data_IF_140357942158
#
_entry.id   IF_140357942158
#
_cell.length_a   1.000
_cell.length_b   1.000
_cell.length_c   1.000
_cell.angle_alpha   90.00
_cell.angle_beta   90.00
_cell.angle_gamma   90.00
#
_symmetry.space_group_name_H-M   'P 1'
#
loop_
_entity.id
_entity.type
_entity.pdbx_description
1 polymer ?
#
# COMPACT_ATOMS: atom_id res chain seq x y z
N UNK A 1 9.98 46.42 -19.46
CA UNK A 1 9.27 45.77 -20.28
C UNK A 1 9.37 45.65 -21.73
N UNK A 2 9.04 47.06 -22.09
CA UNK A 2 9.65 47.45 -23.74
C UNK A 2 11.16 47.06 -23.53
N UNK A 3 11.74 47.11 -23.12
CA UNK A 3 13.40 47.15 -23.34
C UNK A 3 13.88 45.76 -23.26
N UNK A 4 13.07 44.94 -22.92
CA UNK A 4 13.15 43.53 -22.53
C UNK A 4 12.15 43.04 -24.36
N UNK A 5 11.57 43.32 -24.36
CA UNK A 5 10.85 42.99 -25.93
C UNK A 5 11.19 43.48 -27.08
N UNK A 6 11.90 44.52 -26.91
CA UNK A 6 12.54 45.12 -28.40
C UNK A 6 14.16 44.34 -28.24
N UNK A 7 14.34 43.92 -29.11
CA UNK A 7 15.28 43.42 -29.76
C UNK A 7 16.58 43.46 -30.95
N UNK A 8 17.64 43.75 -30.75
CA UNK A 8 18.36 43.51 -32.00
C UNK A 8 18.60 41.83 -32.48
N UNK A 9 18.44 41.47 -33.58
CA UNK A 9 18.86 40.26 -33.74
C UNK A 9 19.99 40.59 -33.90
N UNK A 10 21.06 39.55 -33.05
CA UNK A 10 22.41 39.17 -32.80
C UNK A 10 23.17 39.07 -34.38
N UNK A 11 22.32 37.82 -35.39
CA UNK A 11 22.67 37.42 -36.50
C UNK A 11 22.46 38.19 -37.90
N UNK A 12 21.19 38.88 -37.59
CA UNK A 12 20.86 39.81 -38.99
C UNK A 12 20.90 41.37 -38.68
N UNK A 13 20.77 41.97 -37.64
CA UNK A 13 21.31 43.31 -37.11
C UNK A 13 19.75 43.97 -37.24
N UNK A 14 18.77 43.42 -37.78
CA UNK A 14 17.44 44.35 -37.53
C UNK A 14 16.54 44.24 -36.09
N UNK A 15 16.08 45.27 -36.13
CA UNK A 15 15.01 45.89 -34.72
C UNK A 15 13.74 44.45 -34.59
N UNK A 16 13.71 43.47 -33.81
CA UNK A 16 13.17 42.50 -33.77
C UNK A 16 12.04 43.02 -32.35
N UNK A 17 10.86 42.09 -32.28
CA UNK A 17 10.23 41.82 -30.86
C UNK A 17 10.42 40.25 -30.26
N UNK A 18 10.49 40.46 -29.41
CA UNK A 18 10.16 38.53 -28.67
C UNK A 18 8.94 38.49 -28.62
N UNK A 19 8.38 37.60 -29.04
CA UNK A 19 7.57 36.85 -28.04
C UNK A 19 7.12 37.11 -26.66
N UNK A 20 5.63 37.80 -26.64
CA UNK A 20 5.56 38.00 -25.27
C UNK A 20 4.48 37.12 -24.51
N UNK A 21 3.96 36.26 -25.19
CA UNK A 21 3.53 34.74 -24.68
C UNK A 21 4.26 33.96 -24.09
N UNK A 22 3.55 33.60 -22.83
CA UNK A 22 4.44 32.11 -22.24
C UNK A 22 3.78 30.66 -23.04
N UNK A 23 4.77 29.92 -22.52
CA UNK A 23 3.70 28.67 -22.62
C UNK A 23 3.62 27.95 -21.58
N UNK A 24 2.21 27.44 -22.14
CA UNK A 24 1.16 27.10 -20.87
C UNK A 24 2.21 26.33 -19.65
N UNK A 25 1.55 26.37 -18.49
CA UNK A 25 2.46 25.07 -17.86
C UNK A 25 2.72 23.42 -17.95
N UNK A 26 1.86 23.41 -18.68
CA UNK A 26 2.38 21.57 -19.04
C UNK A 26 3.09 21.39 -20.47
N UNK A 27 3.92 22.54 -20.57
CA UNK A 27 5.12 22.34 -21.52
C UNK A 27 6.20 22.14 -20.74
N UNK A 28 6.21 22.06 -19.61
CA UNK A 28 7.18 21.55 -18.61
C UNK A 28 6.75 20.28 -18.36
N UNK A 29 5.65 19.87 -17.97
CA UNK A 29 5.01 18.80 -17.40
C UNK A 29 4.86 17.44 -18.44
N UNK A 30 5.35 17.53 -19.68
CA UNK A 30 5.26 16.72 -20.78
C UNK A 30 6.56 16.17 -20.68
N UNK A 31 7.24 16.26 -19.99
CA UNK A 31 8.59 15.78 -20.33
C UNK A 31 9.90 15.61 -19.42
N UNK A 32 9.40 16.39 -18.53
CA UNK A 32 10.37 16.15 -16.51
C UNK A 32 11.18 15.06 -16.34
N UNK A 33 10.16 13.71 -16.74
CA UNK A 33 10.64 12.50 -16.31
C UNK A 33 11.96 12.19 -17.33
N UNK A 34 12.18 12.99 -18.60
CA UNK A 34 13.37 12.85 -19.17
C UNK A 34 14.25 13.43 -18.86
N UNK A 35 14.24 14.66 -18.09
CA UNK A 35 14.47 15.66 -17.37
C UNK A 35 15.48 14.93 -16.05
N UNK A 36 14.83 14.48 -15.62
CA UNK A 36 15.43 13.52 -14.18
C UNK A 36 16.73 12.62 -14.18
N UNK A 37 16.91 12.01 -15.84
CA UNK A 37 18.01 11.60 -16.27
C UNK A 37 19.05 11.94 -16.02
N UNK A 38 18.95 13.54 -16.33
CA UNK A 38 20.25 14.06 -16.54
C UNK A 38 19.83 15.94 -16.08
N UNK A 39 19.54 15.73 -14.85
CA UNK A 39 19.24 17.07 -14.61
C UNK A 39 20.06 18.44 -14.70
N UNK A 40 21.27 17.84 -14.15
CA UNK A 40 22.42 19.01 -14.29
C UNK A 40 23.15 19.30 -15.64
N UNK A 41 22.84 18.47 -16.35
CA UNK A 41 22.98 18.89 -17.91
C UNK A 41 22.97 20.43 -18.45
N UNK A 42 23.89 21.13 -18.85
CA UNK A 42 23.42 22.38 -19.21
C UNK A 42 23.61 22.72 -20.71
N UNK A 43 24.00 21.39 -21.20
CA UNK A 43 24.56 21.59 -22.69
C UNK A 43 23.84 20.93 -23.45
N UNK A 44 23.14 19.95 -22.94
CA UNK A 44 21.61 19.04 -23.84
C UNK A 44 20.48 18.72 -22.56
N UNK A 45 19.20 18.54 -23.38
CA UNK A 45 17.98 18.22 -22.03
C UNK A 45 18.45 16.99 -21.42
N UNK A 46 18.76 16.26 -22.13
CA UNK A 46 19.68 15.20 -21.81
C UNK A 46 20.86 14.31 -22.39
N UNK A 47 21.45 13.32 -21.59
CA UNK A 47 22.26 12.28 -22.09
C UNK A 47 21.92 11.12 -23.14
N UNK A 48 21.91 10.57 -23.95
CA UNK A 48 21.48 9.40 -24.83
C UNK A 48 21.46 8.44 -24.12
N UNK A 49 22.40 8.09 -23.34
CA UNK A 49 23.68 6.86 -22.38
C UNK A 49 22.27 6.69 -21.39
N UNK A 50 22.14 7.71 -20.72
CA UNK A 50 21.22 8.38 -19.60
C UNK A 50 19.82 7.73 -19.77
N UNK A 51 19.04 8.58 -21.10
CA UNK A 51 18.26 8.08 -21.58
C UNK A 51 17.86 6.59 -21.92
N UNK A 52 18.30 6.12 -22.43
CA UNK A 52 18.75 4.44 -22.62
C UNK A 52 18.72 3.39 -21.81
N UNK A 53 19.15 4.20 -20.27
CA UNK A 53 19.71 3.07 -19.46
C UNK A 53 18.34 3.17 -18.41
N UNK A 54 17.63 4.60 -18.89
CA UNK A 54 16.71 4.70 -17.46
C UNK A 54 15.28 4.35 -18.12
N UNK A 55 15.32 4.76 -18.97
CA UNK A 55 13.70 4.57 -20.14
C UNK A 55 13.29 3.07 -21.04
N UNK A 56 12.45 2.94 -20.79
CA UNK A 56 11.35 3.91 -20.42
C UNK A 56 11.08 3.52 -18.77
N UNK A 57 10.27 4.69 -18.30
CA UNK A 57 9.68 4.38 -16.85
C UNK A 57 9.00 3.17 -16.67
N UNK A 58 9.21 2.37 -15.84
CA UNK A 58 8.79 0.58 -15.30
C UNK A 58 7.13 0.74 -14.53
N UNK A 59 6.91 1.63 -13.32
CA UNK A 59 6.02 2.21 -13.22
C UNK A 59 5.50 3.62 -12.85
N UNK A 60 4.25 4.43 -13.27
CA UNK A 60 4.06 5.81 -13.52
C UNK A 60 2.81 5.80 -12.24
N UNK A 61 3.49 6.49 -11.33
CA UNK A 61 2.01 6.49 -10.39
C UNK A 61 1.26 8.10 -10.53
N UNK A 62 -0.20 8.05 -10.42
CA UNK A 62 -0.71 9.26 -10.85
C UNK A 62 -2.69 9.28 -11.01
N UNK A 63 -2.66 10.32 -10.32
CA UNK A 63 -4.44 10.44 -10.39
C UNK A 63 -5.18 10.46 -11.56
N UNK A 64 -6.22 9.40 -12.02
CA UNK A 64 -7.00 9.79 -12.95
C UNK A 64 -7.09 11.15 -13.21
N UNK A 65 -7.56 12.56 -12.27
CA UNK A 65 -7.57 13.46 -13.46
C UNK A 65 -6.68 13.97 -14.23
N UNK A 66 -5.34 13.23 -14.39
CA UNK A 66 -4.63 13.52 -15.59
C UNK A 66 -4.27 12.41 -16.73
N UNK A 67 -5.16 11.63 -16.90
CA UNK A 67 -5.78 10.66 -17.97
C UNK A 67 -6.03 11.79 -19.67
N UNK A 68 -6.69 12.90 -19.63
CA UNK A 68 -6.80 13.30 -21.06
C UNK A 68 -5.85 14.30 -20.56
N UNK A 69 -5.21 15.38 -20.08
CA UNK A 69 -4.33 16.02 -20.00
C UNK A 69 -2.60 16.13 -20.12
N UNK A 70 -2.17 15.65 -19.05
CA UNK A 70 -0.94 15.29 -18.73
C UNK A 70 -0.67 14.15 -19.40
N UNK A 71 -1.05 12.75 -19.06
CA UNK A 71 -0.45 11.86 -19.78
C UNK A 71 -0.42 11.63 -20.93
N UNK A 72 -1.91 12.41 -21.69
CA UNK A 72 -1.80 12.54 -23.39
C UNK A 72 -0.81 13.35 -24.05
N UNK A 73 -0.34 14.40 -23.30
CA UNK A 73 0.17 15.74 -23.59
C UNK A 73 2.18 14.93 -23.76
N UNK A 74 2.23 14.01 -22.94
CA UNK A 74 3.53 13.29 -22.23
C UNK A 74 3.93 12.58 -23.50
N UNK A 75 2.71 11.62 -23.98
CA UNK A 75 3.17 10.39 -24.87
C UNK A 75 3.30 11.56 -26.07
N UNK A 76 2.34 12.61 -26.71
CA UNK A 76 2.29 13.23 -27.81
C UNK A 76 3.97 13.44 -28.29
N UNK A 77 4.36 14.24 -26.61
CA UNK A 77 5.72 15.12 -27.17
C UNK A 77 6.55 14.03 -27.08
N UNK A 78 6.46 12.33 -26.19
CA UNK A 78 7.68 11.97 -26.20
C UNK A 78 7.48 10.67 -28.14
N UNK A 79 6.51 10.69 -28.09
CA UNK A 79 6.34 10.84 -30.05
C UNK A 79 6.88 11.36 -30.59
N UNK A 80 6.89 13.19 -30.36
CA UNK A 80 7.50 13.69 -31.33
C UNK A 80 9.24 13.83 -31.14
N UNK A 81 9.58 13.01 -29.74
CA UNK A 81 11.16 13.34 -29.59
C UNK A 81 11.84 11.98 -29.99
N UNK A 82 10.51 11.03 -30.15
CA UNK A 82 11.26 10.00 -30.97
C UNK A 82 11.35 9.93 -32.42
N UNK A 83 10.40 10.09 -32.93
CA UNK A 83 10.50 10.99 -34.49
C UNK A 83 11.71 12.06 -35.23
N UNK A 84 12.29 12.41 -34.00
CA UNK A 84 13.38 13.43 -33.87
C UNK A 84 14.62 12.93 -33.48
N UNK A 85 14.48 11.19 -32.97
CA UNK A 85 15.87 10.54 -32.36
C UNK A 85 16.15 11.41 -31.28
N UNK A 86 15.79 11.53 -30.61
CA UNK A 86 16.38 12.19 -29.06
C UNK A 86 15.85 11.11 -28.27
N UNK A 87 14.76 9.86 -28.34
CA UNK A 87 14.41 9.14 -27.06
C UNK A 87 14.04 7.68 -28.09
N UNK A 88 15.11 6.17 -27.16
CA UNK A 88 15.34 4.98 -27.61
C UNK A 88 13.81 4.35 -27.91
N UNK A 89 12.53 4.70 -27.24
CA UNK A 89 11.40 4.01 -27.69
C UNK A 89 9.89 5.21 -27.59
N UNK A 90 8.94 4.77 -28.12
CA UNK A 90 7.77 5.16 -28.48
C UNK A 90 6.70 5.52 -27.24
N UNK A 91 7.21 5.09 -26.62
CA UNK A 91 6.47 5.40 -25.30
C UNK A 91 6.87 5.46 -23.79
N UNK A 92 6.86 6.62 -23.14
CA UNK A 92 7.46 7.00 -22.30
C UNK A 92 7.22 5.77 -20.51
N UNK A 93 6.29 5.07 -20.62
CA UNK A 93 5.74 4.78 -19.52
C UNK A 93 5.44 3.24 -19.71
N UNK A 94 5.65 2.15 -19.17
CA UNK A 94 5.46 0.84 -19.10
C UNK A 94 4.13 0.62 -18.13
N UNK A 95 3.84 1.22 -17.34
CA UNK A 95 2.71 0.89 -16.44
C UNK A 95 2.21 2.30 -15.89
N UNK A 96 1.16 2.10 -16.10
CA UNK A 96 0.30 2.98 -15.49
C UNK A 96 -0.85 2.81 -14.40
N UNK A 97 0.16 3.17 -12.92
CA UNK A 97 -1.55 3.33 -12.42
C UNK A 97 -2.09 4.35 -11.67
N UNK A 98 -3.25 4.56 -11.31
CA UNK A 98 -4.18 5.50 -10.47
C UNK A 98 -4.55 5.34 -9.12
N UNK A 99 -3.99 6.31 -8.47
CA UNK A 99 -4.61 6.35 -6.68
C UNK A 99 -5.26 6.71 -6.94
N UNK A 100 -6.80 6.44 -5.92
CA UNK A 100 -7.57 6.75 -5.34
C UNK A 100 -7.35 8.61 -4.51
N UNK A 101 -8.48 8.98 -4.99
CA UNK A 101 -8.83 10.15 -3.86
C UNK A 101 -8.80 9.94 -2.60
N UNK A 102 -7.78 10.50 -1.53
CA UNK A 102 -8.09 10.81 -0.50
C UNK A 102 -9.19 11.84 -0.22
N UNK A 103 -10.42 11.76 0.93
CA UNK A 103 -11.20 12.67 0.50
C UNK A 103 -11.81 12.66 2.49
N UNK A 104 -12.23 14.22 2.42
CA UNK A 104 -12.77 14.33 4.05
C UNK A 104 -14.27 15.02 4.21
N UNK A 105 -14.47 14.75 5.48
CA UNK A 105 -16.35 14.97 5.35
C UNK A 105 -15.93 16.46 5.65
N UNK A 106 -16.98 17.45 4.81
CA UNK A 106 -17.08 18.86 5.29
C UNK A 106 -18.36 19.01 6.02
N UNK A 107 -18.29 20.13 6.29
CA UNK A 107 -19.66 20.87 7.25
C UNK A 107 -19.95 22.33 6.65
N UNK A 108 -21.28 22.53 6.58
CA UNK A 108 -21.52 23.48 6.02
C UNK A 108 -23.32 23.90 6.71
N UNK A 109 -22.95 24.98 6.98
CA UNK A 109 -23.90 26.05 7.83
C UNK A 109 -25.36 26.29 6.78
N UNK A 110 -26.63 26.77 6.58
CA UNK A 110 -27.67 26.75 5.77
C UNK A 110 -26.80 27.81 4.97
N UNK A 111 -26.17 28.61 5.16
CA UNK A 111 -25.84 29.58 4.11
C UNK A 111 -24.94 28.99 3.37
N UNK A 112 -24.68 28.20 3.56
CA UNK A 112 -23.33 27.35 2.35
C UNK A 112 -22.05 27.71 2.70
N UNK A 113 -22.08 28.19 3.86
CA UNK A 113 -20.63 28.58 4.58
C UNK A 113 -20.05 27.30 5.18
N UNK A 114 -19.18 26.88 4.51
CA UNK A 114 -17.91 25.69 5.52
C UNK A 114 -17.75 26.28 6.91
N UNK A 115 -17.30 24.82 7.97
CA UNK A 115 -17.54 25.32 9.37
C UNK A 115 -15.84 24.02 9.29
N UNK A 116 -15.43 24.59 9.98
CA UNK A 116 -14.10 23.61 10.43
C UNK A 116 -14.36 22.34 11.68
N UNK A 117 -13.39 21.40 11.29
CA UNK A 117 -14.06 20.27 12.23
C UNK A 117 -14.26 20.53 13.09
N UNK A 118 -13.14 21.25 13.94
CA UNK A 118 -13.04 21.47 15.61
C UNK A 118 -14.62 22.03 16.29
N UNK A 119 -15.04 23.25 15.09
CA UNK A 119 -16.45 23.67 15.61
C UNK A 119 -17.70 22.64 15.48
N UNK A 120 -17.60 21.55 15.43
CA UNK A 120 -18.47 20.65 15.33
C UNK A 120 -18.61 19.94 16.06
N UNK A 121 -19.80 19.88 16.59
CA UNK A 121 -20.64 18.87 17.79
C UNK A 121 -21.11 17.56 17.04
N UNK A 122 -20.56 16.41 17.48
CA UNK A 122 -20.90 15.29 16.75
C UNK A 122 -22.08 14.71 17.59
N UNK A 123 -23.22 14.39 17.24
CA UNK A 123 -24.23 13.22 17.60
C UNK A 123 -24.57 12.60 16.79
N UNK A 124 -25.69 11.58 16.89
CA UNK A 124 -25.82 10.22 16.65
C UNK A 124 -26.22 10.77 15.54
N UNK A 125 -26.98 11.18 14.89
CA UNK A 125 -27.43 11.24 13.56
C UNK A 125 -27.50 12.75 12.96
N UNK A 126 -27.09 13.69 13.84
CA UNK A 126 -26.78 15.12 13.30
C UNK A 126 -25.29 16.17 14.01
N UNK A 127 -25.05 16.87 13.04
CA UNK A 127 -24.19 17.49 13.11
C UNK A 127 -24.47 19.01 13.84
N UNK A 128 -23.95 19.78 14.36
CA UNK A 128 -24.37 20.77 14.95
C UNK A 128 -23.26 22.15 15.15
N UNK A 129 -23.06 23.38 15.06
CA UNK A 129 -22.15 24.08 15.11
C UNK A 129 -22.14 24.16 16.92
N UNK A 130 -20.75 24.24 17.46
CA UNK A 130 -20.25 24.39 18.49
C UNK A 130 -21.10 25.12 19.23
N UNK A 131 -20.58 26.77 18.77
CA UNK A 131 -20.89 27.84 19.49
C UNK A 131 -22.76 28.55 19.04
N UNK A 132 -22.95 28.03 17.96
CA UNK A 132 -24.48 28.54 17.78
C UNK A 132 -25.47 27.75 17.77
N UNK A 133 -25.14 26.65 17.71
CA UNK A 133 -26.16 25.17 18.00
C UNK A 133 -26.70 24.69 16.58
N UNK A 134 -26.73 25.81 15.38
CA UNK A 134 -27.03 25.77 14.32
C UNK A 134 -27.03 24.40 13.90
N UNK A 135 -28.13 23.29 12.87
CA UNK A 135 -27.60 22.51 12.38
C UNK A 135 -26.46 22.33 11.25
N UNK A 136 -25.96 21.25 10.74
CA UNK A 136 -25.16 21.42 9.90
C UNK A 136 -25.17 20.16 8.95
N UNK A 137 -24.92 20.20 7.59
CA UNK A 137 -25.22 19.91 6.73
C UNK A 137 -23.76 19.11 6.22
N UNK A 138 -23.95 17.93 5.87
CA UNK A 138 -22.47 16.99 5.74
C UNK A 138 -22.13 16.37 4.46
N UNK A 139 -21.28 16.57 3.47
CA UNK A 139 -20.53 15.73 2.60
C UNK A 139 -19.25 15.07 2.56
N UNK A 140 -19.24 14.57 1.88
CA UNK A 140 -17.63 13.58 1.64
C UNK A 140 -17.68 13.94 0.02
N UNK A 141 -16.61 14.80 0.50
CA UNK A 141 -15.79 15.44 -0.77
C UNK A 141 -13.99 15.49 -1.48
N UNK A 142 -13.30 15.97 -1.96
CA UNK A 142 -11.86 16.28 -1.94
C UNK A 142 -11.40 17.22 -1.00
N UNK A 143 -10.70 17.26 -0.47
CA UNK A 143 -9.99 17.66 0.49
C UNK A 143 -9.89 19.35 -0.18
N UNK A 144 -9.67 20.26 0.54
CA UNK A 144 -9.11 21.36 -0.06
C UNK A 144 -9.40 22.57 1.14
N UNK A 145 -8.61 24.03 1.09
CA UNK A 145 -8.52 25.02 2.15
C UNK A 145 -9.66 25.37 2.16
N UNK A 146 -10.15 25.36 1.06
CA UNK A 146 -11.84 26.61 0.99
C UNK A 146 -12.59 25.64 1.52
N UNK A 147 -12.45 24.29 2.22
CA UNK A 147 -13.62 23.63 2.18
C UNK A 147 -13.30 23.46 3.66
N UNK A 148 -12.03 23.86 4.38
CA UNK A 148 -12.13 23.50 5.80
C UNK A 148 -12.45 22.03 6.26
N UNK A 149 -11.85 20.95 5.31
CA UNK A 149 -11.75 20.01 5.19
C UNK A 149 -10.59 18.76 5.22
N UNK A 150 -9.46 19.79 4.98
CA UNK A 150 -8.28 19.44 4.70
C UNK A 150 -7.46 19.33 6.15
N UNK A 151 -7.10 18.38 6.03
CA UNK A 151 -5.72 17.81 7.08
C UNK A 151 -4.38 17.72 6.50
N UNK A 152 -3.77 18.79 7.04
CA UNK A 152 -1.82 18.96 7.16
C UNK A 152 -1.13 17.98 7.76
N UNK A 153 -0.43 17.45 6.59
CA UNK A 153 1.01 16.07 6.77
C UNK A 153 1.44 16.47 7.97
N UNK A 154 2.36 17.30 8.37
CA UNK A 154 2.87 18.45 9.43
C UNK A 154 2.12 18.13 10.88
N UNK A 155 0.93 18.42 11.00
CA UNK A 155 -0.06 17.89 12.57
C UNK A 155 0.23 16.41 12.54
N UNK A 156 -0.19 15.80 11.82
CA UNK A 156 -0.37 14.03 11.88
C UNK A 156 1.22 13.53 12.00
N UNK A 157 1.74 13.95 11.36
CA UNK A 157 3.73 13.74 11.70
C UNK A 157 4.00 14.24 12.87
N UNK A 158 3.78 15.63 13.84
CA UNK A 158 4.18 15.81 15.03
C UNK A 158 3.40 15.27 15.95
N UNK A 159 2.23 14.88 16.04
CA UNK A 159 1.33 13.81 17.20
C UNK A 159 1.49 12.48 16.90
N UNK A 160 1.66 11.97 15.60
CA UNK A 160 2.27 10.38 15.54
C UNK A 160 3.01 9.73 14.69
N UNK A 161 4.08 10.54 14.50
CA UNK A 161 5.68 10.49 13.81
C UNK A 161 5.06 10.28 11.76
N UNK A 162 6.27 10.19 11.25
CA UNK A 162 5.85 10.42 10.09
C UNK A 162 5.85 9.06 9.59
N UNK A 163 6.64 7.78 9.91
CA UNK A 163 5.73 6.38 10.09
C UNK A 163 4.39 6.21 9.64
N UNK A 164 3.98 6.76 11.07
CA UNK A 164 2.82 6.40 11.60
C UNK A 164 1.69 6.71 10.43
N UNK A 165 1.82 7.95 9.74
CA UNK A 165 1.65 8.67 8.37
C UNK A 165 1.33 7.80 7.25
N UNK A 166 2.78 7.48 6.88
CA UNK A 166 2.70 6.75 6.06
C UNK A 166 2.46 5.26 5.74
N UNK A 167 2.71 4.83 6.42
CA UNK A 167 1.33 3.63 7.07
C UNK A 167 0.10 3.60 7.03
N UNK A 168 -0.38 4.65 7.52
CA UNK A 168 -1.94 4.88 7.60
C UNK A 168 -2.46 5.05 6.09
N UNK A 169 -1.75 5.61 5.10
CA UNK A 169 -2.31 6.19 3.54
C UNK A 169 -1.82 4.69 3.19
N UNK A 170 -1.20 3.89 3.02
CA UNK A 170 -1.12 2.65 2.90
C UNK A 170 -2.19 1.50 3.39
N UNK A 171 -2.57 1.54 4.25
CA UNK A 171 -3.67 0.52 5.05
C UNK A 171 -5.09 1.28 5.01
N UNK A 172 -5.23 2.44 4.31
CA UNK A 172 -6.99 3.04 4.30
C UNK A 172 -7.55 2.16 3.85
N UNK A 173 -7.26 1.30 2.01
CA UNK A 173 -7.36 0.21 1.77
C UNK A 173 -6.86 0.23 0.56
N UNK A 174 -7.53 -0.28 -0.83
CA UNK A 174 -6.53 -0.59 -1.78
C UNK A 174 -6.03 1.06 -2.43
N UNK A 175 -4.75 0.74 -3.31
CA UNK A 175 -4.34 2.13 -3.90
C UNK A 175 -5.32 2.50 -4.57
N UNK A 176 -5.80 2.21 -5.90
CA UNK A 176 -6.09 2.72 -6.27
C UNK A 176 -8.23 3.15 -6.06
N UNK A 177 -9.07 2.81 -4.79
CA UNK A 177 -10.10 3.28 -4.58
C UNK A 177 -10.18 4.78 -3.31
N UNK A 178 -11.16 5.02 -4.31
CA UNK A 178 -11.43 6.28 -3.54
C UNK A 178 -11.09 6.10 -1.42
N UNK A 179 -10.74 6.71 -0.79
CA UNK A 179 -10.61 6.42 0.50
C UNK A 179 -10.93 8.18 1.60
N UNK A 180 -11.70 7.16 2.55
CA UNK A 180 -12.31 8.37 3.59
C UNK A 180 -11.01 8.58 4.38
N UNK A 181 -10.72 9.82 4.93
CA UNK A 181 -9.40 10.05 6.16
C UNK A 181 -10.04 10.09 7.20
N UNK A 182 -9.69 9.15 8.21
CA UNK A 182 -9.93 9.45 9.61
C UNK A 182 -8.76 9.58 10.30
N UNK A 183 -8.63 10.74 10.90
CA UNK A 183 -7.63 10.88 11.97
C UNK A 183 -7.51 9.85 13.18
N UNK A 184 -8.14 8.94 13.65
CA UNK A 184 -8.35 7.76 14.58
C UNK A 184 -7.95 6.82 14.44
N UNK A 185 -7.51 6.17 13.01
CA UNK A 185 -7.03 5.75 12.55
C UNK A 185 -5.56 5.53 12.71
N UNK A 186 -5.55 6.64 12.71
CA UNK A 186 -3.89 6.80 12.61
C UNK A 186 -3.21 6.14 13.71
N UNK A 187 -3.80 6.50 15.06
CA UNK A 187 -3.34 5.71 16.41
C UNK A 187 -3.22 4.63 15.96
N UNK A 188 -4.32 3.70 15.33
CA UNK A 188 -3.86 2.47 15.18
C UNK A 188 -2.53 2.22 14.49
N UNK A 189 -1.96 2.76 13.39
CA UNK A 189 -0.84 2.57 12.92
C UNK A 189 0.27 2.73 13.68
N UNK A 190 0.20 3.72 14.47
CA UNK A 190 1.10 4.48 15.33
C UNK A 190 1.22 3.08 16.73
N UNK A 191 0.14 2.60 17.12
CA UNK A 191 -0.15 1.55 18.32
C UNK A 191 0.65 -0.12 17.56
N UNK A 192 0.20 -0.37 16.39
CA UNK A 192 1.00 -1.13 15.23
C UNK A 192 2.59 -1.40 15.76
N UNK A 193 3.37 0.39 15.04
CA UNK A 193 4.55 0.81 14.90
C UNK A 193 5.53 0.38 16.46
N UNK A 194 4.67 0.72 17.69
CA UNK A 194 5.10 0.50 18.86
C UNK A 194 5.15 -0.79 19.21
N UNK A 195 3.79 -1.97 18.88
CA UNK A 195 4.21 -3.53 19.00
C UNK A 195 5.16 -4.13 18.10
N UNK A 196 5.38 -3.53 16.90
CA UNK A 196 6.72 -3.75 16.07
C UNK A 196 8.06 -3.58 16.64
N UNK A 197 8.19 -2.54 17.17
CA UNK A 197 9.26 -1.96 17.94
C UNK A 197 9.43 -2.99 19.25
N UNK A 198 8.38 -3.26 19.93
CA UNK A 198 8.61 -4.27 21.30
C UNK A 198 9.08 -5.44 20.58
N UNK A 199 8.94 -5.68 20.30
CA UNK A 199 9.88 -7.21 19.40
C UNK A 199 11.52 -7.38 19.49
N UNK A 200 11.61 -6.03 19.05
CA UNK A 200 13.23 -6.09 19.04
C UNK A 200 13.71 -5.98 20.54
N UNK A 201 12.98 -4.87 21.53
CA UNK A 201 13.79 -4.52 23.26
C UNK A 201 13.49 -5.99 23.65
N UNK A 202 12.16 -6.97 23.33
CA UNK A 202 12.23 -7.93 24.19
C UNK A 202 13.34 -9.02 24.62
N UNK A 203 13.18 -9.46 25.45
CA UNK A 203 14.27 -10.89 26.17
C UNK A 203 13.96 -12.24 25.27
N UNK A 204 13.05 -12.05 24.45
CA UNK A 204 13.09 -13.06 23.08
C UNK A 204 13.83 -13.26 22.86
N UNK A 205 14.51 -12.17 22.64
CA UNK A 205 15.02 -11.77 20.99
C UNK A 205 16.69 -12.92 21.35
N UNK A 206 16.92 -13.75 20.52
CA UNK A 206 17.76 -14.69 20.30
C UNK A 206 18.17 -15.12 19.17
N UNK A 207 19.69 -15.78 19.01
CA UNK A 207 20.36 -16.37 17.81
C UNK A 207 19.66 -17.56 17.32
N UNK A 208 18.97 -18.03 18.74
CA UNK A 208 17.99 -19.99 18.40
C UNK A 208 16.51 -19.68 17.13
N UNK A 209 16.82 -20.89 16.35
CA UNK A 209 15.94 -20.63 15.26
C UNK A 209 15.49 -21.45 15.30
N UNK A 210 13.95 -21.46 14.85
CA UNK A 210 13.01 -22.61 15.25
C UNK A 210 12.08 -23.09 14.09
N UNK A 211 12.10 -23.91 13.81
CA UNK A 211 10.92 -24.59 12.54
C UNK A 211 9.55 -23.08 12.26
N UNK A 212 9.04 -23.40 13.59
CA UNK A 212 7.87 -22.40 13.93
C UNK A 212 8.40 -21.08 13.20
N UNK A 213 8.81 -20.54 13.90
CA UNK A 213 9.82 -18.96 13.38
C UNK A 213 10.32 -18.52 12.18
N UNK A 214 10.59 -19.50 11.65
CA UNK A 214 11.51 -19.49 10.37
C UNK A 214 10.27 -19.67 8.95
N UNK A 215 9.11 -20.44 9.80
CA UNK A 215 7.85 -20.47 8.66
C UNK A 215 7.28 -19.35 8.31
N UNK A 216 6.93 -18.60 9.65
CA UNK A 216 6.27 -17.11 9.85
C UNK A 216 7.05 -16.45 8.80
N UNK A 217 8.77 -16.20 9.03
CA UNK A 217 9.33 -15.10 8.68
C UNK A 217 9.36 -15.64 7.28
N UNK A 218 9.58 -16.74 7.01
CA UNK A 218 9.48 -16.79 5.07
C UNK A 218 8.04 -16.54 4.39
N UNK A 219 7.45 -16.83 5.42
CA UNK A 219 5.80 -16.47 4.60
C UNK A 219 5.45 -15.24 5.03
N UNK A 220 5.70 -14.20 5.86
CA UNK A 220 6.02 -13.13 6.24
C UNK A 220 6.45 -12.29 4.78
N UNK A 221 7.45 -12.55 4.62
CA UNK A 221 8.60 -12.17 3.01
C UNK A 221 7.55 -12.71 2.02
N UNK A 222 7.54 -13.80 1.36
CA UNK A 222 6.65 -14.37 0.57
C UNK A 222 5.59 -13.20 0.61
N UNK A 223 4.46 -13.23 1.30
CA UNK A 223 3.11 -12.60 1.27
C UNK A 223 3.47 -11.32 0.61
N UNK A 224 4.17 -10.56 1.46
CA UNK A 224 4.42 -8.81 1.80
C UNK A 224 5.14 -8.69 0.30
N UNK A 225 6.24 -9.38 -0.33
CA UNK A 225 6.54 -9.34 -1.31
C UNK A 225 5.59 -9.14 -2.49
N UNK A 226 4.92 -10.32 -2.40
CA UNK A 226 3.70 -10.62 -3.34
C UNK A 226 2.75 -9.70 -3.88
N UNK A 227 2.41 -8.84 -2.30
CA UNK A 227 1.77 -7.80 -2.13
C UNK A 227 1.96 -6.44 -2.74
N UNK A 228 3.86 -6.25 -2.60
CA UNK A 228 4.06 -4.54 -3.10
C UNK A 228 4.21 -5.16 -4.46
N UNK A 229 4.48 -6.42 -4.83
CA UNK A 229 4.47 -6.34 -6.22
C UNK A 229 3.07 -5.68 -6.95
N UNK A 230 1.96 -6.67 -6.34
CA UNK A 230 0.82 -6.08 -6.79
C UNK A 230 0.15 -4.89 -6.44
N UNK A 231 0.85 -4.05 -6.13
CA UNK A 231 0.77 -2.94 -5.35
C UNK A 231 -0.68 -3.04 -4.39
N UNK A 232 -1.23 -3.77 -3.63
CA UNK A 232 -1.97 -4.14 -2.45
C UNK A 232 -1.17 -3.91 -0.85
N UNK A 233 -0.40 -2.85 -0.60
CA UNK A 233 -0.43 -2.28 -0.14
C UNK A 233 -1.19 -2.47 1.37
N UNK A 234 -1.94 -2.06 1.35
CA UNK A 234 -3.34 -2.80 2.79
C UNK A 234 -3.19 -4.02 3.07
N UNK A 235 -3.14 -5.12 2.22
CA UNK A 235 -2.79 -6.22 2.16
C UNK A 235 -1.60 -6.69 3.10
N UNK A 236 -0.55 -6.40 2.16
CA UNK A 236 0.57 -6.28 2.56
C UNK A 236 0.88 -5.66 4.17
N UNK A 237 0.76 -4.84 5.21
CA UNK A 237 0.50 -4.37 6.00
C UNK A 237 -0.73 -5.09 7.26
N UNK A 238 -1.63 -5.57 6.56
CA UNK A 238 -2.23 -6.48 7.15
C UNK A 238 -1.58 -8.11 7.80
N UNK A 239 -1.27 -8.28 7.00
CA UNK A 239 -0.49 -9.76 6.84
C UNK A 239 1.31 -9.36 8.03
N UNK A 240 1.67 -8.40 7.72
CA UNK A 240 2.39 -7.62 8.82
C UNK A 240 2.05 -7.58 10.28
N UNK A 241 0.03 -7.11 10.27
CA UNK A 241 -0.12 -7.65 11.68
C UNK A 241 -0.83 -8.57 12.00
N UNK A 242 -0.81 -9.55 11.54
CA UNK A 242 -1.28 -11.01 11.45
C UNK A 242 0.63 -11.29 11.98
N UNK A 243 1.67 -11.54 11.15
CA UNK A 243 2.65 -11.88 11.51
C UNK A 243 3.17 -11.44 13.02
N UNK A 244 3.14 -10.61 13.43
CA UNK A 244 3.19 -10.17 14.92
C UNK A 244 2.17 -10.51 15.80
N UNK A 245 0.84 -10.83 15.75
CA UNK A 245 -0.04 -11.75 16.44
C UNK A 245 0.01 -13.14 17.16
N UNK A 246 0.93 -13.44 15.87
CA UNK A 246 1.12 -15.20 15.94
C UNK A 246 2.79 -15.48 16.30
N UNK A 247 3.53 -14.63 15.88
CA UNK A 247 5.40 -14.22 16.21
C UNK A 247 5.17 -14.20 17.78
N UNK A 248 4.44 -13.29 18.42
CA UNK A 248 4.53 -12.76 19.72
C UNK A 248 4.58 -13.97 20.59
N UNK A 249 3.75 -15.49 20.09
CA UNK A 249 3.24 -16.41 20.84
C UNK A 249 4.19 -17.27 21.35
N UNK A 250 5.54 -16.91 20.28
CA UNK A 250 6.92 -17.52 20.46
C UNK A 250 7.67 -17.86 21.85
N UNK A 251 8.29 -18.73 21.94
CA UNK A 251 9.25 -18.54 23.28
C UNK A 251 10.70 -17.65 23.03
N UNK A 252 10.92 -17.96 21.88
CA UNK A 252 12.26 -17.34 21.31
C UNK A 252 11.89 -16.62 19.79
N UNK A 253 12.62 -15.23 19.66
CA UNK A 253 12.45 -14.36 18.60
C UNK A 253 13.65 -14.61 17.62
N UNK A 254 13.65 -15.15 16.89
CA UNK A 254 15.47 -15.91 16.08
C UNK A 254 15.57 -14.18 15.36
N UNK A 255 16.98 -13.99 15.54
CA UNK A 255 17.45 -12.66 14.96
C UNK A 255 17.53 -12.00 13.41
N UNK A 256 17.36 -13.62 12.45
CA UNK A 256 17.19 -13.80 11.62
C UNK A 256 15.51 -13.16 10.88
N UNK A 257 14.91 -14.16 11.80
CA UNK A 257 13.28 -13.69 11.04
C UNK A 257 13.10 -12.37 11.36
N UNK A 258 13.84 -11.76 12.88
CA UNK A 258 13.38 -10.10 12.80
C UNK A 258 14.20 -9.24 11.91
N UNK A 259 14.79 -9.78 11.27
CA UNK A 259 15.68 -9.12 10.29
C UNK A 259 14.71 -9.12 8.58
N UNK A 260 14.38 -10.28 8.57
CA UNK A 260 13.41 -10.57 7.09
C UNK A 260 12.01 -9.70 7.49
N UNK A 261 11.21 -9.48 8.94
CA UNK A 261 10.27 -8.77 9.36
C UNK A 261 10.23 -6.80 9.19
N UNK A 262 11.95 -6.53 9.08
CA UNK A 262 12.51 -5.42 8.87
C UNK A 262 12.51 -4.59 7.65
N UNK A 263 12.49 -6.01 7.21
CA UNK A 263 13.03 -5.87 5.69
C UNK A 263 11.36 -5.36 4.92
N UNK A 264 10.61 -5.89 5.49
CA UNK A 264 8.75 -6.29 4.98
C UNK A 264 8.49 -4.62 5.55
N UNK A 265 8.88 -3.94 6.51
CA UNK A 265 8.00 -2.95 7.03
C UNK A 265 9.13 -1.92 6.29
N UNK A 266 10.20 -2.09 5.95
CA UNK A 266 11.26 -0.64 5.71
C UNK A 266 10.37 0.05 4.38
N UNK A 267 9.74 -0.47 3.36
CA UNK A 267 8.85 0.62 2.38
C UNK A 267 7.78 1.27 3.16
N UNK A 268 7.35 0.93 4.22
CA UNK A 268 5.93 1.79 4.48
C UNK A 268 6.75 2.69 5.72
N UNK A 269 6.88 1.61 6.56
CA UNK A 269 7.81 2.96 7.75
C UNK A 269 9.05 2.44 7.65
N UNK A 270 10.26 3.65 7.09
CA UNK A 270 11.57 3.26 7.34
C UNK A 270 12.49 3.96 8.38
N UNK A 271 11.70 4.69 9.20
CA UNK A 271 12.33 5.22 10.35
C UNK A 271 12.62 4.02 11.20
N UNK A 272 11.61 3.69 11.68
CA UNK A 272 10.95 2.70 12.55
C UNK A 272 12.15 1.29 11.87
N UNK A 273 11.97 1.00 11.29
CA UNK A 273 12.42 -0.28 10.24
C UNK A 273 14.32 0.00 10.52
N UNK A 274 14.75 0.87 10.08
CA UNK A 274 16.32 1.17 10.17
C UNK A 274 17.16 1.11 11.83
N UNK A 275 16.10 1.31 12.59
CA UNK A 275 16.27 1.43 14.23
C UNK A 275 16.02 0.04 14.54
N UNK A 276 15.33 -0.22 14.02
CA UNK A 276 14.90 -2.25 14.49
C UNK A 276 15.86 -2.64 13.77
N UNK A 277 16.80 -2.73 12.30
CA UNK A 277 17.96 -3.13 12.28
C UNK A 277 19.13 -2.52 12.95
N UNK A 278 19.04 -1.66 13.25
CA UNK A 278 20.85 -1.35 14.23
C UNK A 278 20.16 -1.95 15.77
N UNK A 279 19.16 -2.12 16.06
CA UNK A 279 19.15 -2.71 17.46
C UNK A 279 19.80 -4.36 17.34
N UNK A 280 19.06 -5.19 16.34
CA UNK A 280 19.96 -6.52 15.86
C UNK A 280 21.14 -6.06 15.72
N UNK A 281 21.86 -5.31 16.06
CA UNK A 281 23.78 -4.98 15.95
C UNK A 281 24.16 -4.72 14.56
N UNK A 282 23.03 -4.64 13.38
CA UNK A 282 23.49 -4.43 11.88
C UNK A 282 24.32 -3.24 12.06
N UNK A 283 25.51 -2.92 10.92
CA UNK A 283 26.04 -2.19 10.61
C UNK A 283 25.59 -1.26 9.36
N UNK A 284 25.14 -1.53 8.74
CA UNK A 284 25.25 -1.35 7.32
C UNK A 284 23.71 -0.46 7.39
N UNK A 285 23.23 0.76 6.75
CA UNK A 285 22.23 0.93 6.90
C UNK A 285 20.90 -0.39 6.02
N UNK A 286 20.10 -0.30 6.41
CA UNK A 286 19.08 -1.39 5.81
C UNK A 286 18.70 -0.86 4.42
N UNK A 287 18.84 0.47 4.07
CA UNK A 287 18.55 0.78 2.43
C UNK A 287 19.78 -0.27 1.42
N UNK A 288 20.97 -0.41 2.33
CA UNK A 288 21.65 -1.12 1.11
C UNK A 288 21.98 -2.67 1.85
N UNK A 289 20.95 -3.63 2.47
CA UNK A 289 20.58 -4.95 2.72
C UNK A 289 19.96 -5.49 1.69
N UNK A 290 20.64 -6.72 1.19
CA UNK A 290 19.84 -7.37 0.61
C UNK A 290 19.07 -7.98 0.97
N UNK A 291 17.49 -7.65 0.29
CA UNK A 291 16.01 -7.93 0.44
C UNK A 291 16.30 -9.75 0.85
N UNK A 292 15.65 -9.97 1.98
CA UNK A 292 15.76 -11.97 1.95
C UNK A 292 14.88 -12.53 0.70
N UNK A 293 15.74 -13.84 1.02
CA UNK A 293 15.40 -14.89 -0.16
C UNK A 293 14.38 -15.62 0.24
N UNK A 294 13.38 -16.12 -0.26
CA UNK A 294 12.39 -17.28 0.52
C UNK A 294 13.01 -18.16 0.01
N UNK A 295 12.43 -19.19 1.24
CA UNK A 295 12.70 -20.44 0.92
C UNK A 295 11.52 -21.06 1.34
N UNK A 296 11.00 -21.63 -0.31
CA UNK A 296 9.99 -22.30 -0.55
C UNK A 296 9.38 -23.82 -0.18
N UNK A 297 10.08 -24.40 0.43
CA UNK A 297 9.86 -25.21 1.35
C UNK A 297 9.26 -24.83 2.80
N UNK A 298 9.68 -23.82 3.77
CA UNK A 298 9.05 -22.94 4.63
C UNK A 298 7.72 -22.53 4.10
N UNK A 299 7.00 -22.44 3.12
CA UNK A 299 6.10 -22.13 2.46
C UNK A 299 4.76 -23.29 3.07
N UNK A 300 4.85 -24.58 3.00
CA UNK A 300 3.87 -25.70 2.55
C UNK A 300 3.73 -25.43 4.13
N UNK A 301 2.18 -25.79 4.55
CA UNK A 301 2.37 -26.19 5.86
C UNK A 301 2.05 -27.94 5.95
N UNK A 302 2.78 -28.35 6.61
CA UNK A 302 2.69 -29.90 6.84
C UNK A 302 1.58 -30.00 7.11
N UNK A 303 0.99 -29.28 7.92
CA UNK A 303 -0.51 -29.42 8.43
C UNK A 303 -1.40 -28.28 7.97
N UNK A 304 -2.64 -29.30 7.70
CA UNK A 304 -3.45 -28.15 7.55
C UNK A 304 -5.39 -28.68 8.12
N UNK A 305 -5.65 -27.33 8.18
CA UNK A 305 -7.32 -27.06 8.77
C UNK A 305 -7.99 -27.59 7.77
N UNK A 306 -8.58 -29.25 7.76
CA UNK A 306 -10.01 -29.63 6.93
C UNK A 306 -11.02 -28.99 7.61
N UNK A 307 -11.97 -28.06 7.05
CA UNK A 307 -13.25 -27.66 7.54
C UNK A 307 -14.46 -28.80 7.17
N UNK A 308 -15.15 -29.39 7.80
CA UNK A 308 -16.38 -30.01 7.60
C UNK A 308 -17.40 -29.55 7.71
N UNK A 309 -18.43 -29.60 7.02
CA UNK A 309 -19.94 -29.43 7.06
C UNK A 309 -20.46 -30.55 6.76
N UNK A 310 -21.79 -30.14 7.21
CA UNK A 310 -23.57 -30.61 6.72
C UNK A 310 -23.99 -30.06 5.84
N UNK A 311 -24.84 -30.02 5.47
CA UNK A 311 -25.82 -29.17 3.64
C UNK A 311 -25.12 -27.76 4.32
N UNK A 312 -23.36 -28.13 3.68
CA UNK A 312 -23.13 -26.23 3.87
C UNK A 312 -22.71 -25.29 4.90
N UNK A 313 -23.71 -26.15 6.38
CA UNK A 313 -23.15 -25.59 7.71
C UNK A 313 -21.96 -26.06 8.13
N UNK A 314 -20.87 -25.03 9.20
CA UNK A 314 -20.03 -25.78 9.67
C UNK A 314 -20.08 -26.91 10.51
N UNK A 315 -19.68 -27.97 11.05
CA UNK A 315 -19.94 -29.12 12.03
C UNK A 315 -18.42 -29.04 12.81
N UNK A 316 -16.97 -29.09 12.17
CA UNK A 316 -16.12 -29.22 12.95
C UNK A 316 -15.14 -28.82 11.86
N UNK A 317 -13.40 -29.05 12.40
CA UNK A 317 -12.41 -28.94 12.37
C UNK A 317 -11.66 -29.77 12.44
N UNK A 318 -10.97 -30.06 11.20
CA UNK A 318 -9.28 -31.61 11.48
C UNK A 318 -8.00 -30.37 11.56
N UNK A 319 -7.09 -30.31 12.18
CA UNK A 319 -5.83 -30.44 11.66
C UNK A 319 -5.27 -31.81 11.72
N UNK A 320 -4.97 -31.86 10.41
CA UNK A 320 -4.14 -33.33 9.70
C UNK A 320 -2.87 -32.79 8.63
N UNK A 321 -2.25 -33.63 8.33
CA UNK A 321 -1.44 -33.50 7.61
C UNK A 321 -1.56 -33.10 6.45
N UNK A 322 -1.27 -32.29 5.13
CA UNK A 322 -1.42 -31.88 3.92
C UNK A 322 -1.62 -33.25 2.87
N UNK A 323 -2.57 -33.24 2.07
CA UNK A 323 -2.67 -34.19 1.03
C UNK A 323 -3.06 -35.31 1.61
N UNK A 324 -4.17 -35.52 2.50
CA UNK A 324 -5.17 -36.20 3.22
C UNK A 324 -6.13 -36.86 1.99
N UNK A 325 -6.15 -38.13 2.02
CA UNK A 325 -7.20 -38.16 0.93
C UNK A 325 -8.55 -38.58 1.32
N UNK A 326 -9.97 -37.85 0.41
CA UNK A 326 -11.17 -37.78 1.42
C UNK A 326 -11.69 -38.86 1.63
N UNK A 327 -11.44 -39.96 1.91
CA UNK A 327 -11.21 -41.29 2.38
C UNK A 327 -10.94 -41.35 4.54
N UNK A 328 -10.08 -40.55 4.34
CA UNK A 328 -9.52 -40.66 5.56
C UNK A 328 -9.85 -39.52 6.46
N UNK A 329 -10.50 -38.35 6.20
CA UNK A 329 -10.90 -37.58 6.42
C UNK A 329 -12.83 -37.44 6.54
N UNK A 330 -13.19 -38.33 5.67
CA UNK A 330 -14.66 -38.80 5.92
C UNK A 330 -14.84 -39.69 6.87
N UNK A 331 -14.17 -40.61 6.66
CA UNK A 331 -13.73 -41.89 8.57
C UNK A 331 -13.65 -40.87 9.62
N UNK A 332 -12.83 -39.72 9.39
CA UNK A 332 -12.95 -38.92 10.74
C UNK A 332 -13.87 -38.12 10.86
N UNK A 333 -14.57 -37.66 10.19
CA UNK A 333 -16.08 -36.51 10.34
C UNK A 333 -17.01 -37.67 10.75
N UNK A 334 -17.11 -38.88 10.26
CA UNK A 334 -18.68 -40.06 10.94
C UNK A 334 -18.02 -40.18 12.23
N UNK A 335 -16.95 -40.40 12.61
CA UNK A 335 -16.51 -40.89 14.02
C UNK A 335 -16.30 -39.80 15.12
N UNK A 336 -16.41 -38.37 14.42
CA UNK A 336 -16.42 -37.51 15.66
C UNK A 336 -17.86 -37.57 16.01
N UNK A 337 -17.81 -37.11 17.20
CA UNK A 337 -19.36 -36.86 18.04
C UNK A 337 -20.23 -35.55 17.75
N UNK A 338 -19.57 -34.60 17.47
CA UNK A 338 -20.08 -33.22 17.21
C UNK A 338 -20.75 -33.31 15.09
N UNK A 339 -20.11 -34.02 14.71
CA UNK A 339 -20.45 -34.62 13.40
C UNK A 339 -21.26 -35.29 13.52
N UNK A 340 -21.31 -36.18 14.02
CA UNK A 340 -22.69 -37.62 14.14
C UNK A 340 -23.88 -36.94 14.21
N UNK A 341 -23.75 -36.00 15.18
CA UNK A 341 -25.21 -35.53 15.57
C UNK A 341 -26.27 -35.05 14.34
N UNK A 342 -25.57 -34.71 13.48
CA UNK A 342 -26.24 -33.98 12.42
C UNK A 342 -26.07 -35.42 10.59
N UNK A 343 -25.59 -36.36 11.07
CA UNK A 343 -25.49 -36.94 10.20
C UNK A 343 -26.28 -38.57 10.38
N UNK A 344 -26.17 -38.74 11.66
CA UNK A 344 -26.91 -40.07 12.35
C UNK A 344 -28.52 -39.65 12.13
N UNK A 345 -29.05 -40.76 11.56
CA UNK A 345 -30.14 -41.19 10.71
C UNK A 345 -30.11 -40.89 9.78
N UNK A 346 -29.63 -39.59 8.99
CA UNK A 346 -29.41 -39.22 7.39
C UNK A 346 -28.34 -40.23 6.87
N UNK A 347 -29.36 -40.43 4.96
CA UNK A 347 -28.54 -40.86 3.95
C UNK A 347 -27.50 -39.96 3.67
N UNK A 348 -26.22 -39.91 3.39
CA UNK A 348 -25.57 -39.33 2.73
C UNK A 348 -25.74 -39.28 1.13
N UNK A 349 -26.31 -38.38 0.44
CA UNK A 349 -26.15 -38.42 -0.60
C UNK A 349 -24.89 -37.86 -1.59
N UNK A 350 -24.36 -37.30 -0.73
CA UNK A 350 -23.42 -36.31 -1.67
C UNK A 350 -22.19 -36.43 -0.47
N UNK A 351 -21.08 -36.74 -0.96
CA UNK A 351 -19.66 -36.02 -0.78
C UNK A 351 -19.12 -35.04 -1.21
N UNK A 352 -18.65 -34.35 -1.03
CA UNK A 352 -17.97 -32.66 -1.67
C UNK A 352 -16.78 -32.42 -1.37
N UNK A 353 -15.69 -33.14 -1.87
CA UNK A 353 -14.33 -32.81 -1.02
C UNK A 353 -13.58 -31.99 -1.86
N UNK A 354 -13.07 -30.71 -1.46
CA UNK A 354 -11.91 -29.70 -1.96
C UNK A 354 -10.53 -29.94 -0.89
N UNK A 355 -9.56 -30.87 -1.85
CA UNK A 355 -8.14 -31.19 -1.28
C UNK A 355 -7.93 -30.04 -0.68
N UNK A 356 -7.02 -30.16 0.62
CA UNK A 356 -6.30 -29.30 1.39
C UNK A 356 -7.36 -28.19 2.13
N UNK A 357 -8.78 -28.24 2.20
CA UNK A 357 -9.38 -27.36 2.32
C UNK A 357 -10.89 -27.49 3.23
N UNK A 358 -11.40 -28.28 2.62
CA UNK A 358 -12.89 -28.81 2.86
C UNK A 358 -13.74 -30.31 2.25
N UNK A 359 -14.51 -30.64 3.55
CA UNK A 359 -15.23 -31.48 3.09
C UNK A 359 -17.03 -31.26 3.40
N UNK A 360 -17.88 -31.27 2.36
CA UNK A 360 -19.12 -31.00 3.26
C UNK A 360 -20.26 -32.22 2.72
N UNK A 361 -20.63 -33.02 3.43
CA UNK A 361 -21.81 -33.92 3.78
C UNK A 361 -23.29 -33.43 3.31
N UNK A 362 -23.31 -33.83 2.65
CA UNK A 362 -24.78 -33.53 2.07
C UNK A 362 -25.43 -34.63 2.22
N UNK A 363 -26.53 -34.47 3.18
CA UNK A 363 -27.97 -35.67 3.33
C UNK A 363 -28.71 -35.58 2.91
N UNK A 364 -29.66 -36.33 3.23
CA UNK A 364 -31.42 -36.62 3.25
C UNK A 364 -32.04 -36.13 4.18
#
# INVERSE_FOLDING_TARGET
VTEWVKITDPKTGKSARRETNTMPQWAGSCWYYLRFLDPQNDEKAWAPDKEKYWMPVDLYIGGVEHAVLHLLYARFWHKVLFDLGYVSGPEPFQMLRNQGLIVSRSFKKASGEYVAPEDVVLGRDSYTHKVTGEPLTTQVEKMSKSKLNGVTPDEIIEEFGADALRLYEMFMGPLEKEKIWNTDAVSGCSRFLTRFYDLFTSPKVSDEETPEALKLGHRLVHNVTKDIEALSFNTAIAKMMEFINDFTKLETYPKSVLKMAVHCLSPFAPHCAEECWEMLGCKEPLTYATYPAVDESLLEDETITYVVQVNGKLRGRFELPKDQPEEVITKLALKHSGIQKFVENQEIAKVIFVPNKLLNLVTK
#
